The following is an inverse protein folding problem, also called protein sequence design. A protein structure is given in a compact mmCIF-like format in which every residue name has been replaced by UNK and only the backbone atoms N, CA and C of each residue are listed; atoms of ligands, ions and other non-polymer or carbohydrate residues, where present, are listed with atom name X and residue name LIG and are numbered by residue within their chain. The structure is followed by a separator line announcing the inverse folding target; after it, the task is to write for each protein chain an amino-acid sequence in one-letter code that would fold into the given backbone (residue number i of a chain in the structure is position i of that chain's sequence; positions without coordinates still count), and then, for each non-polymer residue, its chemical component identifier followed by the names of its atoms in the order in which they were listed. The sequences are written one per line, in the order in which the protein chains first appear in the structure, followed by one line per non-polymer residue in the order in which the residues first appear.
data_IF_069754577533
#
_entry.id   IF_069754577533
#
_cell.length_a   1.000
_cell.length_b   1.000
_cell.length_c   1.000
_cell.angle_alpha   90.00
_cell.angle_beta   90.00
_cell.angle_gamma   90.00
#
_symmetry.space_group_name_H-M   'P 1'
#
loop_
_entity.id
_entity.type
_entity.pdbx_description
1 polymer ?
#
# COMPACT_ATOMS: atom_id res chain seq x y z
N UNK A 1 -14.44 -19.75 -8.11
CA UNK A 1 -14.34 -20.41 -9.51
C UNK A 1 -13.32 -19.80 -10.17
N UNK A 2 -12.55 -18.39 -10.33
CA UNK A 2 -11.40 -18.12 -11.13
C UNK A 2 -10.24 -18.12 -10.39
N UNK A 3 -10.06 -17.88 -9.03
CA UNK A 3 -8.82 -18.13 -8.22
C UNK A 3 -8.14 -19.51 -8.91
N UNK A 4 -8.49 -20.65 -8.62
CA UNK A 4 -8.52 -21.93 -9.12
C UNK A 4 -7.87 -22.11 -10.68
N UNK A 5 -7.76 -21.35 -11.65
CA UNK A 5 -7.25 -21.34 -12.63
C UNK A 5 -6.18 -20.00 -12.60
N UNK A 6 -6.13 -19.29 -11.66
CA UNK A 6 -4.46 -18.37 -11.74
C UNK A 6 -3.33 -19.11 -11.43
N UNK A 7 -2.24 -18.75 -12.39
CA UNK A 7 -0.38 -19.47 -11.86
C UNK A 7 -0.58 -19.47 -10.89
N UNK A 8 0.64 -19.88 -10.21
CA UNK A 8 0.96 -19.91 -8.77
C UNK A 8 1.88 -18.85 -8.39
N UNK A 9 1.55 -18.27 -7.94
CA UNK A 9 2.20 -16.73 -7.71
C UNK A 9 1.77 -15.33 -8.03
N UNK A 10 0.55 -15.69 -8.52
CA UNK A 10 -0.41 -14.62 -9.28
C UNK A 10 -1.39 -14.11 -7.79
N UNK A 11 -1.19 -12.47 -7.48
CA UNK A 11 -1.68 -11.98 -7.01
C UNK A 11 -3.40 -12.03 -6.64
N UNK A 12 -4.05 -11.86 -5.19
CA UNK A 12 -5.53 -12.35 -5.08
C UNK A 12 -6.32 -11.08 -6.32
N UNK A 13 -7.16 -11.41 -7.04
CA UNK A 13 -7.87 -10.67 -7.87
C UNK A 13 -8.72 -9.55 -7.33
N UNK A 14 -8.31 -8.33 -6.88
CA UNK A 14 -9.41 -7.48 -6.17
C UNK A 14 -10.51 -7.39 -7.16
N UNK A 15 -11.55 -7.17 -6.83
CA UNK A 15 -12.88 -7.27 -7.46
C UNK A 15 -13.22 -5.87 -6.77
N UNK A 16 -13.68 -5.18 -7.98
CA UNK A 16 -14.29 -3.55 -7.50
C UNK A 16 -15.04 -3.44 -8.53
N UNK A 17 -16.42 -2.75 -7.95
CA UNK A 17 -17.31 -2.55 -8.81
C UNK A 17 -17.12 -1.16 -9.19
N UNK A 18 -16.45 -1.13 -10.70
CA UNK A 18 -16.13 0.65 -11.64
C UNK A 18 -17.37 0.74 -11.98
N UNK A 19 -18.13 1.49 -11.17
CA UNK A 19 -19.52 2.44 -12.03
C UNK A 19 -18.71 3.53 -13.37
N UNK A 20 -19.47 4.08 -14.09
CA UNK A 20 -18.91 5.14 -15.19
C UNK A 20 -18.83 6.34 -14.42
N UNK A 21 -19.32 6.51 -13.11
CA UNK A 21 -19.49 7.74 -12.80
C UNK A 21 -18.39 7.94 -11.27
N UNK A 22 -18.01 6.64 -11.09
CA UNK A 22 -16.45 6.96 -9.86
C UNK A 22 -15.33 7.76 -10.59
N UNK A 23 -15.05 9.11 -10.27
CA UNK A 23 -14.61 10.18 -10.62
C UNK A 23 -13.95 10.51 -9.09
N UNK A 24 -12.31 10.46 -9.23
CA UNK A 24 -11.55 11.07 -8.34
C UNK A 24 -12.02 12.57 -8.68
N UNK A 25 -12.42 12.58 -6.69
CA UNK A 25 -13.19 13.63 -6.47
C UNK A 25 -12.05 14.82 -5.96
N UNK A 26 -11.32 14.39 -5.08
CA UNK A 26 -9.55 15.14 -4.55
C UNK A 26 -8.50 14.49 -4.59
N UNK A 27 -7.51 14.90 -4.83
CA UNK A 27 -6.21 14.24 -4.14
C UNK A 27 -5.70 14.76 -3.02
N UNK A 28 -5.24 14.15 -2.38
CA UNK A 28 -4.32 15.07 -1.18
C UNK A 28 -2.48 14.89 -1.19
N UNK A 29 -1.81 15.12 -1.26
CA UNK A 29 -0.80 15.10 -0.87
C UNK A 29 0.23 14.79 0.92
N UNK A 30 0.36 13.85 1.10
CA UNK A 30 0.75 13.52 2.57
C UNK A 30 2.80 13.35 2.24
N UNK A 31 3.13 14.52 2.71
CA UNK A 31 4.62 14.42 3.41
C UNK A 31 5.16 14.65 4.23
N UNK A 32 6.12 14.37 4.88
CA UNK A 32 7.59 14.54 5.62
C UNK A 32 8.49 15.05 5.35
N UNK A 33 9.21 16.08 6.54
CA UNK A 33 10.70 15.74 6.56
C UNK A 33 11.74 15.28 7.09
N UNK A 34 11.20 14.29 8.04
CA UNK A 34 11.67 13.81 9.18
C UNK A 34 11.30 11.97 8.66
N UNK A 35 10.15 11.99 8.28
CA UNK A 35 9.99 9.98 7.71
C UNK A 35 10.16 9.62 6.90
N UNK A 36 10.65 8.46 6.35
CA UNK A 36 10.90 8.05 5.64
C UNK A 36 9.87 7.59 4.38
N UNK A 37 9.63 7.34 3.37
CA UNK A 37 8.59 6.86 2.15
C UNK A 37 7.76 5.87 2.80
N UNK A 38 8.36 4.69 3.48
CA UNK A 38 7.75 3.59 3.94
C UNK A 38 7.24 3.67 5.03
N UNK A 39 7.42 4.64 5.99
CA UNK A 39 7.16 5.09 7.45
C UNK A 39 5.62 5.92 7.23
N UNK A 40 5.96 7.14 6.01
CA UNK A 40 4.63 7.60 5.13
C UNK A 40 3.73 6.76 4.67
N UNK A 41 4.10 5.81 4.07
CA UNK A 41 3.08 4.90 3.37
C UNK A 41 2.66 4.16 4.04
N UNK A 42 3.31 3.57 5.49
CA UNK A 42 2.51 2.90 6.53
C UNK A 42 1.79 3.72 7.57
N UNK A 43 2.23 4.89 7.67
CA UNK A 43 0.71 5.36 8.10
C UNK A 43 -0.36 6.30 7.75
N UNK A 44 0.07 6.38 6.42
CA UNK A 44 -1.19 6.62 5.54
C UNK A 44 -2.03 5.46 5.22
N UNK A 45 -1.48 4.18 5.28
CA UNK A 45 -2.77 3.15 4.82
C UNK A 45 -3.44 2.81 6.27
N UNK A 46 -2.34 2.68 7.15
CA UNK A 46 -3.47 2.31 8.23
C UNK A 46 -4.12 3.35 9.11
N UNK A 47 -3.67 4.47 9.14
CA UNK A 47 -4.34 5.98 9.58
C UNK A 47 -5.26 6.56 8.64
N UNK A 48 -4.85 7.27 7.64
CA UNK A 48 -5.39 8.30 7.07
C UNK A 48 -6.63 7.45 5.90
N UNK A 49 -6.01 6.67 5.17
CA UNK A 49 -7.33 5.49 4.29
C UNK A 49 -8.56 5.04 4.93
N UNK A 50 -8.45 4.82 6.42
CA UNK A 50 -9.40 4.11 7.00
C UNK A 50 -10.50 5.75 7.81
N UNK A 51 -9.39 6.11 8.05
CA UNK A 51 -10.05 8.12 8.38
C UNK A 51 -11.23 8.56 7.02
N UNK A 52 -10.25 8.46 6.17
CA UNK A 52 -10.99 9.36 5.26
C UNK A 52 -12.37 8.48 3.96
N UNK A 53 -11.79 7.14 4.33
CA UNK A 53 -13.76 6.30 3.84
C UNK A 53 -14.58 6.40 4.68
N UNK A 54 -14.00 7.03 6.45
CA UNK A 54 -15.30 7.03 7.20
C UNK A 54 -16.30 8.46 6.66
N UNK A 55 -15.71 9.08 5.43
CA UNK A 55 -16.62 10.42 5.32
C UNK A 55 -17.94 9.94 3.78
N UNK A 56 -19.08 10.88 4.35
CA UNK A 56 -20.34 10.74 3.83
C UNK A 56 -19.69 10.77 2.09
N UNK A 57 -20.62 9.65 1.20
CA UNK A 57 -20.29 9.97 -0.08
C UNK A 57 -18.43 9.62 -0.83
N UNK A 58 -17.46 9.44 0.18
CA UNK A 58 -16.45 8.51 -0.10
C UNK A 58 -16.85 7.42 -0.63
N UNK A 59 -16.66 6.37 -1.70
CA UNK A 59 -16.55 5.21 -2.16
C UNK A 59 -15.10 4.21 -1.78
N UNK A 60 -14.23 5.29 -2.43
CA UNK A 60 -12.91 4.35 -2.29
C UNK A 60 -11.99 5.36 -1.82
N UNK A 61 -10.66 5.09 -0.91
CA UNK A 61 -9.36 5.81 -0.65
C UNK A 61 -8.47 5.02 -1.48
N UNK A 62 -7.41 5.51 -2.05
CA UNK A 62 -6.75 4.72 -3.13
C UNK A 62 -5.14 5.35 -2.91
N UNK A 63 -3.80 4.80 -2.14
CA UNK A 63 -2.66 5.45 -2.39
C UNK A 63 -1.99 5.50 -3.47
N UNK A 64 -1.56 6.53 -3.62
CA UNK A 64 -0.56 6.80 -4.97
C UNK A 64 0.76 6.88 -4.65
N UNK A 65 1.84 5.90 -5.01
CA UNK A 65 3.36 6.32 -5.20
C UNK A 65 4.01 5.76 -3.62
N UNK A 66 2.91 4.72 -2.87
CA UNK A 66 2.84 4.06 -1.66
C UNK A 66 4.42 2.93 -2.29
N UNK A 67 4.96 2.79 -1.27
CA UNK A 67 5.91 1.88 -1.24
C UNK A 67 5.83 0.94 -0.12
N UNK A 68 5.84 -0.42 -0.26
CA UNK A 68 5.33 -1.32 0.62
C UNK A 68 6.91 -1.76 0.94
N UNK A 69 6.37 -2.09 2.13
CA UNK A 69 7.81 -2.95 2.68
C UNK A 69 8.03 -4.52 1.90
N UNK A 70 9.37 -4.22 1.58
CA UNK A 70 9.19 -5.60 1.26
C UNK A 70 10.77 -6.18 1.74
N UNK A 71 11.05 -7.64 1.97
CA UNK A 71 12.58 -8.03 1.96
C UNK A 71 13.16 -8.21 0.91
N UNK A 72 14.35 -7.74 0.69
CA UNK A 72 15.38 -7.23 -0.47
C UNK A 72 16.35 -8.23 0.06
N UNK A 73 16.89 -9.25 -1.43
CA UNK A 73 17.62 -10.38 -0.91
C UNK A 73 18.98 -9.85 -2.38
N UNK A 74 19.73 -9.27 -1.65
CA UNK A 74 20.93 -8.87 -2.85
C UNK A 74 22.11 -9.98 -3.32
N UNK A 75 21.63 -10.96 -3.54
CA UNK A 75 22.85 -12.25 -4.08
C UNK A 75 24.31 -11.22 -4.21
N UNK A 76 25.13 -12.08 -3.62
CA UNK A 76 26.41 -12.18 -4.00
C UNK A 76 27.35 -12.98 -5.46
N UNK A 77 27.20 -12.63 -6.49
CA UNK A 77 27.82 -13.98 -7.59
C UNK A 77 29.39 -14.70 -7.13
N UNK A 78 29.83 -13.84 -6.45
CA UNK A 78 31.12 -14.32 -6.33
C UNK A 78 31.27 -15.02 -5.07
N UNK A 79 30.23 -14.97 -3.86
CA UNK A 79 29.99 -15.22 -2.53
C UNK A 79 29.32 -16.69 -3.26
N UNK A 80 27.92 -16.84 -4.20
CA UNK A 80 27.26 -17.54 -4.60
C UNK A 80 28.71 -18.90 -5.13
N UNK A 81 29.15 -18.58 -6.08
CA UNK A 81 30.70 -19.60 -6.51
C UNK A 81 31.58 -19.77 -6.14
N UNK A 82 31.81 -19.43 -4.95
CA UNK A 82 32.83 -19.84 -3.84
C UNK A 82 31.67 -20.97 -2.74
N UNK A 83 30.83 -21.44 -3.06
CA UNK A 83 30.43 -21.76 -1.97
C UNK A 83 29.36 -23.19 -2.88
N UNK A 84 29.91 -22.60 -3.89
CA UNK A 84 28.95 -23.74 -5.23
C UNK A 84 27.51 -23.71 -5.25
N UNK A 85 26.90 -22.74 -5.03
CA UNK A 85 25.67 -22.51 -4.75
C UNK A 85 24.72 -21.43 -6.49
N UNK A 86 23.82 -22.15 -6.80
CA UNK A 86 23.44 -21.37 -8.14
C UNK A 86 22.16 -20.34 -7.24
N UNK A 87 21.42 -19.25 -8.31
CA UNK A 87 20.76 -18.05 -7.89
C UNK A 87 19.22 -19.08 -7.41
N UNK A 88 18.94 -20.11 -8.45
CA UNK A 88 17.91 -21.01 -8.11
C UNK A 88 17.84 -21.64 -7.16
N UNK A 89 18.84 -22.11 -6.63
CA UNK A 89 18.51 -23.32 -5.31
C UNK A 89 18.60 -22.21 -4.37
N UNK A 90 19.02 -21.09 -4.28
CA UNK A 90 18.74 -19.91 -3.14
C UNK A 90 17.21 -19.43 -3.52
N UNK A 91 16.83 -19.31 -4.28
CA UNK A 91 15.12 -19.06 -4.51
C UNK A 91 14.46 -20.23 -4.57
N UNK A 92 14.61 -21.22 -4.75
CA UNK A 92 14.04 -22.64 -4.17
C UNK A 92 13.63 -22.83 -2.81
N UNK A 93 14.85 -22.16 -1.92
CA UNK A 93 14.80 -22.98 -0.57
C UNK A 93 13.85 -21.25 -0.30
N UNK A 94 13.88 -20.28 -0.81
CA UNK A 94 13.01 -18.73 -0.02
C UNK A 94 11.73 -19.22 -0.43
N UNK A 95 11.34 -19.99 -1.66
CA UNK A 95 10.02 -20.22 -1.69
C UNK A 95 9.82 -21.14 -0.81
N UNK A 96 10.59 -22.28 -0.51
CA UNK A 96 9.77 -23.23 0.50
C UNK A 96 9.44 -22.67 1.69
N UNK A 97 9.99 -21.82 2.19
CA UNK A 97 10.61 -21.56 3.77
C UNK A 97 9.21 -20.22 3.69
N UNK A 98 8.91 -19.97 2.23
CA UNK A 98 8.00 -18.55 2.44
C UNK A 98 6.62 -19.54 2.77
N UNK A 99 5.83 -20.48 2.36
CA UNK A 99 5.05 -21.29 2.13
C UNK A 99 3.99 -21.06 3.53
N UNK A 100 3.11 -20.85 3.54
CA UNK A 100 2.04 -20.74 4.58
C UNK A 100 1.19 -22.47 4.67
N UNK A 101 1.84 -22.95 5.70
CA UNK A 101 1.39 -24.47 5.91
C UNK A 101 -0.04 -24.07 6.48
N UNK A 102 -1.65 -24.48 5.81
CA UNK A 102 -2.46 -24.41 7.15
C UNK A 102 -2.25 -26.00 7.63
N UNK A 103 -1.93 -25.76 9.04
CA UNK A 103 -1.73 -26.91 9.82
C UNK A 103 -2.70 -27.72 10.65
N UNK A 104 -3.86 -27.62 9.51
CA UNK A 104 -5.24 -28.44 10.14
C UNK A 104 -6.22 -27.11 11.04
N UNK A 105 -7.10 -28.36 11.23
CA UNK A 105 -8.24 -27.65 11.88
C UNK A 105 -8.68 -28.53 12.97
N UNK A 106 -8.81 -28.15 14.51
CA UNK A 106 -9.47 -28.95 15.64
C UNK A 106 -11.09 -28.43 15.54
N UNK A 107 -11.72 -29.27 15.49
CA UNK A 107 -12.87 -29.37 15.43
C UNK A 107 -13.83 -30.14 16.63
N UNK A 108 -14.21 -29.31 17.31
CA UNK A 108 -14.81 -30.27 18.40
C UNK A 108 -16.59 -29.57 18.30
N UNK A 109 -17.54 -30.32 19.37
CA UNK A 109 -18.84 -29.89 18.79
C UNK A 109 -19.43 -28.50 19.17
N UNK A 110 -18.28 -27.53 19.60
CA UNK A 110 -18.69 -26.18 19.97
C UNK A 110 -17.51 -25.38 19.57
N UNK A 111 -16.16 -25.95 19.27
CA UNK A 111 -15.38 -24.95 18.60
C UNK A 111 -14.84 -25.13 17.50
N UNK A 112 -14.46 -24.64 16.39
CA UNK A 112 -13.87 -24.20 14.95
C UNK A 112 -12.72 -23.87 15.65
N UNK A 113 -11.02 -24.52 15.24
CA UNK A 113 -10.22 -23.64 15.73
C UNK A 113 -9.45 -23.62 14.45
N UNK A 114 -8.88 -22.86 13.59
CA UNK A 114 -8.13 -23.03 12.38
C UNK A 114 -6.55 -23.21 13.55
N UNK A 115 -5.56 -24.01 13.01
CA UNK A 115 -4.46 -24.04 13.57
C UNK A 115 -3.57 -23.14 12.23
N UNK A 116 -2.88 -22.08 12.65
CA UNK A 116 -1.76 -21.61 11.92
C UNK A 116 -0.63 -21.61 12.14
N UNK A 117 0.55 -22.21 11.62
CA UNK A 117 1.89 -22.15 12.19
C UNK A 117 2.13 -20.69 11.43
N UNK A 118 3.25 -20.39 12.70
CA UNK A 118 3.58 -19.13 12.39
C UNK A 118 4.80 -19.44 11.55
N UNK A 119 4.81 -18.69 10.72
CA UNK A 119 6.41 -18.49 9.77
C UNK A 119 7.54 -18.36 10.75
N UNK A 120 8.22 -19.57 10.64
CA UNK A 120 9.65 -19.51 11.14
C UNK A 120 10.59 -18.23 11.15
N UNK A 121 10.09 -17.56 9.62
CA UNK A 121 11.41 -16.56 8.94
C UNK A 121 10.11 -15.14 9.05
N UNK A 122 9.78 -14.57 10.18
CA UNK A 122 8.92 -13.40 10.22
C UNK A 122 9.54 -12.24 10.38
N UNK A 123 10.91 -12.10 10.67
CA UNK A 123 11.73 -10.86 11.00
C UNK A 123 13.31 -11.50 10.01
N UNK A 124 13.91 -10.07 10.02
CA UNK A 124 15.05 -9.81 9.13
C UNK A 124 16.13 -10.50 9.91
N UNK A 125 16.04 -11.18 10.67
CA UNK A 125 17.34 -11.73 11.31
C UNK A 125 17.23 -13.43 10.95
N UNK A 126 15.85 -13.62 11.08
CA UNK A 126 15.79 -15.10 11.12
C UNK A 126 15.89 -15.29 9.39
N UNK A 127 15.57 -14.40 8.76
CA UNK A 127 16.20 -14.63 7.00
C UNK A 127 17.37 -14.83 6.56
N UNK A 128 18.46 -13.93 7.56
CA UNK A 128 19.72 -13.86 7.18
C UNK A 128 20.51 -15.01 7.62
N UNK A 129 19.72 -15.52 8.62
CA UNK A 129 20.14 -17.25 9.30
C UNK A 129 19.72 -17.97 8.35
N UNK A 130 18.77 -17.86 7.68
CA UNK A 130 17.91 -19.01 6.95
C UNK A 130 19.07 -19.84 6.02
N UNK A 131 19.06 -21.39 6.27
CA UNK A 131 20.11 -22.38 6.02
C UNK A 131 19.94 -22.42 4.79
N UNK A 132 20.48 -22.21 3.46
CA UNK A 132 20.92 -22.83 2.45
C UNK A 132 21.10 -24.06 1.98
N UNK A 133 22.60 -24.35 2.18
CA UNK A 133 22.70 -25.35 2.07
C UNK A 133 23.56 -26.03 3.03
N UNK A 134 24.42 -27.93 2.95
CA UNK A 134 25.43 -27.96 3.96
C UNK A 134 26.37 -28.09 3.64
N UNK A 135 27.89 -27.66 3.71
CA UNK A 135 29.03 -27.30 2.85
C UNK A 135 29.64 -28.93 3.01
N UNK A 136 31.01 -29.35 2.54
CA UNK A 136 31.59 -30.22 2.08
C UNK A 136 32.08 -31.08 3.70
N UNK A 137 32.86 -29.67 4.34
CA UNK A 137 32.88 -29.75 5.89
C UNK A 137 31.97 -30.05 6.82
N UNK A 138 30.81 -30.26 6.38
CA UNK A 138 29.64 -30.04 7.30
C UNK A 138 29.23 -29.06 7.92
N UNK A 139 29.58 -27.91 7.62
CA UNK A 139 29.26 -26.42 7.69
C UNK A 139 27.84 -26.12 7.18
N UNK A 140 26.70 -24.98 7.66
CA UNK A 140 25.54 -24.78 7.53
C UNK A 140 25.95 -23.55 6.86
N UNK A 141 25.77 -23.18 5.21
CA UNK A 141 25.99 -21.95 4.45
C UNK A 141 24.54 -21.41 5.02
N UNK A 142 24.77 -20.19 5.32
CA UNK A 142 23.34 -19.64 5.35
C UNK A 142 23.15 -18.42 4.10
N UNK A 143 21.93 -17.75 4.46
CA UNK A 143 21.39 -16.55 3.85
C UNK A 143 22.94 -15.29 3.73
N UNK A 144 23.10 -14.96 4.74
CA UNK A 144 23.31 -13.54 5.18
C UNK A 144 25.60 -13.88 4.59
N UNK A 145 25.62 -15.44 4.56
CA UNK A 145 27.07 -16.18 3.56
C UNK A 145 27.40 -15.37 2.07
N UNK A 146 25.80 -15.15 1.57
CA UNK A 146 25.80 -15.49 -0.17
C UNK A 146 24.81 -13.92 -0.50
N UNK A 147 24.31 -13.40 0.27
CA UNK A 147 23.54 -12.28 0.23
C UNK A 147 23.55 -11.26 1.79
N UNK A 148 22.96 -10.01 0.89
CA UNK A 148 22.83 -9.15 1.63
C UNK A 148 21.03 -9.10 2.27
N UNK A 149 20.62 -8.95 3.12
CA UNK A 149 19.24 -9.19 3.49
C UNK A 149 19.20 -7.47 3.97
N UNK A 150 18.32 -6.90 3.59
CA UNK A 150 17.96 -5.81 3.83
C UNK A 150 16.16 -5.45 3.95
N UNK A 151 15.37 -4.60 4.89
CA UNK A 151 13.95 -4.36 4.52
C UNK A 151 14.01 -2.92 3.75
N UNK A 152 13.60 -2.95 2.68
CA UNK A 152 13.00 -2.12 1.47
C UNK A 152 11.98 -1.97 0.78
N UNK A 153 11.69 -0.87 0.15
CA UNK A 153 10.84 -0.80 -0.35
C UNK A 153 10.34 -2.01 -1.95
N UNK A 154 9.08 -2.47 -2.14
CA UNK A 154 9.28 -3.41 -2.84
C UNK A 154 9.32 -3.07 -4.44
N UNK A 155 9.17 -1.58 -4.92
CA UNK A 155 9.72 -1.21 -5.62
C UNK A 155 9.72 0.61 -5.75
N UNK A 156 11.26 0.41 -6.58
CA UNK A 156 12.11 2.18 -6.48
C UNK A 156 11.33 2.73 -7.96
N UNK A 157 10.98 1.63 -8.75
CA UNK A 157 10.52 2.54 -9.71
C UNK A 157 9.12 3.62 -10.17
N UNK A 158 8.08 3.48 -8.87
CA UNK A 158 7.33 4.22 -8.85
C UNK A 158 7.64 5.82 -8.21
N UNK A 159 6.93 6.26 -8.66
CA UNK A 159 7.50 7.57 -7.85
C UNK A 159 6.35 8.84 -8.52
N UNK A 160 5.91 9.16 -6.72
CA UNK A 160 4.85 10.08 -6.60
C UNK A 160 5.35 11.37 -6.29
N UNK A 161 5.15 12.62 -7.23
CA UNK A 161 5.55 13.70 -6.90
C UNK A 161 4.22 14.54 -6.50
N UNK A 162 4.49 15.60 -5.43
CA UNK A 162 3.45 17.03 -5.33
C UNK A 162 4.15 18.03 -5.10
N UNK A 163 4.35 19.24 -6.21
CA UNK A 163 4.97 20.27 -5.66
C UNK A 163 6.31 20.40 -6.25
N UNK A 164 6.88 19.23 -7.01
CA UNK A 164 8.26 18.64 -6.94
C UNK A 164 9.42 17.86 -5.87
N UNK A 165 8.22 17.95 -4.65
CA UNK A 165 8.73 17.12 -3.64
C UNK A 165 7.92 15.64 -3.59
N UNK A 166 8.73 14.49 -3.56
CA UNK A 166 8.18 13.28 -3.21
C UNK A 166 7.20 13.46 -2.12
N UNK A 167 5.72 12.50 -2.51
CA UNK A 167 4.80 12.33 -1.72
C UNK A 167 4.15 11.05 -1.67
N UNK A 168 3.37 10.83 -0.63
CA UNK A 168 2.41 9.90 -0.83
C UNK A 168 1.17 10.50 -1.42
N UNK A 169 0.54 9.98 -2.72
CA UNK A 169 -0.70 10.69 -3.24
C UNK A 169 -1.92 10.19 -2.54
N UNK A 170 -3.14 10.90 -1.95
CA UNK A 170 -4.37 9.93 -1.26
C UNK A 170 -5.01 10.39 -2.58
N UNK A 171 -5.76 9.66 -2.89
CA UNK A 171 -7.01 9.90 -4.04
C UNK A 171 -8.09 9.39 -3.72
N UNK A 172 -9.48 9.99 -3.33
CA UNK A 172 -10.41 9.89 -2.67
C UNK A 172 -11.60 10.22 -3.62
N UNK A 173 -12.46 8.98 -4.15
CA UNK A 173 -13.14 8.92 -5.00
C UNK A 173 -14.60 9.09 -4.22
N UNK A 174 -15.14 9.39 -5.14
CA UNK A 174 -16.81 9.38 -4.49
C UNK A 174 -17.63 8.19 -5.09
N UNK A 175 -18.76 7.81 -4.20
CA UNK A 175 -19.95 7.24 -4.48
C UNK A 175 -20.68 7.59 -5.67
N UNK A 176 -21.18 6.86 -6.62
CA UNK A 176 -21.97 7.27 -7.84
C UNK A 176 -22.84 8.13 -8.02
N UNK A 177 -23.15 8.24 -6.94
CA UNK A 177 -24.81 8.86 -6.33
C UNK A 177 -24.46 9.87 -5.30
N UNK A 178 -23.35 10.07 -4.87
CA UNK A 178 -22.84 11.54 -3.75
C UNK A 178 -22.73 12.39 -4.18
N UNK A 179 -22.82 13.38 -3.83
CA UNK A 179 -22.88 14.87 -4.23
C UNK A 179 -21.07 15.56 -4.20
N UNK A 180 -20.51 15.73 -4.93
CA UNK A 180 -19.36 15.96 -5.11
C UNK A 180 -18.59 16.89 -4.24
N UNK A 181 -19.34 18.37 -4.17
CA UNK A 181 -19.16 19.39 -3.27
C UNK A 181 -18.98 19.16 -1.58
N UNK A 182 -19.92 18.18 -1.29
CA UNK A 182 -20.33 17.75 -0.23
C UNK A 182 -19.31 16.89 0.33
N UNK A 183 -19.00 15.63 0.03
CA UNK A 183 -17.78 15.31 -0.13
C UNK A 183 -16.45 15.79 -0.34
N UNK A 184 -16.14 16.67 -1.03
CA UNK A 184 -15.04 17.73 -0.84
C UNK A 184 -15.11 18.21 0.50
N UNK A 185 -16.14 19.31 0.38
CA UNK A 185 -16.23 20.03 1.93
C UNK A 185 -16.25 18.57 3.08
N UNK A 186 -16.66 17.57 3.27
CA UNK A 186 -16.50 16.94 4.33
C UNK A 186 -14.63 16.23 4.37
N UNK A 187 -14.43 15.99 3.38
CA UNK A 187 -12.38 15.87 3.55
C UNK A 187 -11.84 16.60 3.81
N UNK A 188 -12.32 18.17 3.27
CA UNK A 188 -11.68 19.14 4.24
C UNK A 188 -11.65 19.31 5.75
N UNK A 189 -13.01 19.04 6.11
CA UNK A 189 -13.25 18.95 7.52
C UNK A 189 -12.56 18.44 8.18
N UNK A 190 -12.15 16.95 7.30
CA UNK A 190 -11.64 15.56 7.57
C UNK A 190 -10.09 16.33 8.31
N UNK A 191 -9.67 16.50 7.13
CA UNK A 191 -8.10 17.15 7.17
C UNK A 191 -7.87 18.48 8.25
N UNK A 192 -8.75 19.14 8.42
CA UNK A 192 -8.87 20.20 10.00
C UNK A 192 -8.97 19.45 10.91
N UNK A 193 -9.72 18.24 11.18
CA UNK A 193 -9.81 17.76 12.73
C UNK A 193 -8.15 17.00 12.56
N UNK A 194 -7.96 15.88 11.26
CA UNK A 194 -6.68 15.73 11.55
C UNK A 194 -5.18 16.04 11.98
N UNK A 195 -5.07 17.33 11.28
CA UNK A 195 -3.92 17.98 11.34
C UNK A 195 -3.43 18.48 12.81
N UNK A 196 -3.83 18.68 14.11
CA UNK A 196 -3.66 18.18 15.41
C UNK A 196 -2.48 17.26 16.14
N UNK A 197 -2.92 15.88 15.15
CA UNK A 197 -2.81 14.06 15.56
C UNK A 197 -1.72 13.64 14.32
N UNK A 198 -1.72 14.61 13.13
CA UNK A 198 -0.21 14.14 12.48
C UNK A 198 1.07 14.13 13.77
N UNK A 199 1.65 13.12 12.96
CA UNK A 199 3.14 13.02 13.52
C UNK A 199 3.66 14.26 13.07
N UNK A 200 4.40 15.23 13.94
CA UNK A 200 5.85 16.01 13.89
C UNK A 200 6.14 15.85 12.56
N UNK A 201 6.83 17.43 11.90
CA UNK A 201 7.06 17.88 10.79
C UNK A 201 6.41 16.88 9.57
N UNK A 202 5.13 16.70 9.21
CA UNK A 202 4.23 16.20 8.22
C UNK A 202 3.27 17.15 7.99
N UNK A 203 2.86 17.35 6.56
CA UNK A 203 1.93 18.04 5.80
C UNK A 203 0.73 17.38 5.04
N UNK A 204 -0.22 17.35 5.52
CA UNK A 204 -1.30 16.98 4.82
C UNK A 204 -2.51 18.19 3.90
N UNK A 205 -1.79 18.22 2.36
CA UNK A 205 -2.30 19.71 1.97
C UNK A 205 -3.24 18.77 0.35
N UNK A 206 -4.11 19.63 0.24
CA UNK A 206 -4.85 19.34 -1.16
C UNK A 206 -4.73 19.72 -2.29
N UNK A 207 -3.46 18.60 -3.11
CA UNK A 207 -3.04 19.24 -4.25
C UNK A 207 -3.63 19.16 -5.46
N UNK A 208 -5.05 18.17 -5.54
CA UNK A 208 -6.17 18.52 -6.36
C UNK A 208 -7.71 18.00 -6.00
N UNK A 209 -8.69 19.30 -6.56
CA UNK A 209 -9.68 19.67 -6.18
C UNK A 209 -10.80 20.15 -7.08
N UNK A 210 -11.83 18.54 -7.56
CA UNK A 210 -12.68 19.08 -8.52
C UNK A 210 -13.83 19.54 -8.40
N UNK A 211 -14.62 19.88 -6.82
CA UNK A 211 -15.35 20.38 -6.27
C UNK A 211 -15.17 22.15 -6.30
N UNK A 212 -13.75 22.40 -7.10
CA UNK A 212 -13.75 24.17 -7.42
C UNK A 212 -14.23 23.77 -8.59
N UNK A 213 -13.94 23.44 -9.71
CA UNK A 213 -14.52 23.85 -10.81
C UNK A 213 -16.03 23.58 -11.22
N UNK A 214 -16.48 23.17 -9.93
CA UNK A 214 -17.83 22.50 -10.20
C UNK A 214 -18.58 24.00 -9.98
N UNK A 215 -18.06 24.14 -8.43
CA UNK A 215 -18.50 25.52 -7.47
C UNK A 215 -18.53 26.66 -8.74
N UNK A 216 -17.25 27.08 -9.30
CA UNK A 216 -17.31 28.36 -10.11
C UNK A 216 -17.80 27.70 -11.25
N UNK A 217 -18.81 27.13 -11.75
CA UNK A 217 -19.26 26.81 -12.98
C UNK A 217 -21.16 26.79 -12.51
N UNK A 218 -21.20 26.13 -11.07
CA UNK A 218 -23.01 26.96 -10.97
C UNK A 218 -22.90 28.49 -10.70
N UNK A 219 -21.49 28.68 -10.07
CA UNK A 219 -21.85 30.36 -9.96
C UNK A 219 -21.69 30.80 -11.34
N UNK A 220 -21.46 30.45 -12.36
CA UNK A 220 -21.29 31.60 -13.86
C UNK A 220 -23.03 31.03 -14.14
N UNK A 221 -23.32 29.59 -13.73
CA UNK A 221 -25.24 29.95 -13.96
C UNK A 221 -25.73 31.06 -13.53
N UNK A 222 -25.73 30.87 -12.06
CA UNK A 222 -26.46 31.73 -11.22
C UNK A 222 -25.95 33.28 -11.87
N UNK A 223 -25.02 33.65 -12.21
CA UNK A 223 -24.42 35.11 -12.44
C UNK A 223 -25.74 34.96 -13.76
N UNK A 224 -25.00 34.56 -14.85
CA UNK A 224 -26.06 34.42 -16.13
C UNK A 224 -27.59 34.35 -15.85
N UNK A 225 -28.17 33.61 -15.02
CA UNK A 225 -29.57 33.53 -14.50
C UNK A 225 -29.94 35.16 -14.04
N UNK A 226 -29.11 35.87 -13.26
CA UNK A 226 -29.82 36.87 -12.53
C UNK A 226 -29.44 38.01 -13.59
N UNK A 227 -28.42 37.93 -14.64
CA UNK A 227 -28.77 39.06 -15.70
C UNK A 227 -29.53 39.07 -16.21
N UNK A 228 -30.17 37.67 -17.43
CA UNK A 228 -31.29 37.61 -17.34
C UNK A 228 -32.54 37.82 -17.23
N UNK A 229 -32.67 37.57 -15.79
CA UNK A 229 -33.82 38.18 -15.29
C UNK A 229 -34.28 39.63 -14.91
N UNK A 230 -32.85 40.22 -15.04
CA UNK A 230 -32.46 42.00 -14.73
C UNK A 230 -32.86 43.03 -16.17
N UNK A 231 -32.70 41.35 -17.45
CA UNK A 231 -32.90 42.26 -18.63
C UNK A 231 -34.18 41.72 -19.54
#
# INVERSE_FOLDING_TARGET
RVLDNLPEGAEQPEIFKQSAGMRTTMWLSFNSETMSDLELTDYADRYLTDTFSTVDGVGRVRLGGQRELSLRIWLDPIALAARDLTTQEVEEVLRKENVEFPAGRIESKDIDLTIKLNKAYNNLENYKNLPLKRATDGSIITLSDVARVELGAESIRTLFKGNGKQVVGIGIYQQSDANTIAVADGIKKKIKELKPSLPPNTTLEVSFDRSNYIKAAIKEVYKTLFIALIL
#
